data_IF_021094780104
#
_entry.id   IF_021094780104
#
_cell.length_a   1.000
_cell.length_b   1.000
_cell.length_c   1.000
_cell.angle_alpha   90.00
_cell.angle_beta   90.00
_cell.angle_gamma   90.00
#
_symmetry.space_group_name_H-M   'P 1'
#
loop_
_entity.id
_entity.type
_entity.pdbx_description
1 polymer ?
#
# COMPACT_ATOMS: atom_id res chain seq x y z
N UNK A 1 -11.13 20.26 18.13
CA UNK A 1 -12.26 20.36 17.72
C UNK A 1 -11.92 18.72 16.96
N UNK A 2 -13.32 18.83 16.92
CA UNK A 2 -13.68 17.25 15.56
C UNK A 2 -13.49 17.48 14.46
N UNK A 3 -12.26 17.52 13.69
CA UNK A 3 -12.26 17.15 12.42
C UNK A 3 -13.36 16.32 11.61
N UNK A 4 -14.21 16.81 11.56
CA UNK A 4 -15.14 16.08 10.13
C UNK A 4 -14.62 14.76 9.36
N UNK A 5 -14.39 13.93 9.87
CA UNK A 5 -13.53 12.43 9.07
C UNK A 5 -14.65 13.17 7.65
N UNK A 6 -13.34 12.91 6.43
CA UNK A 6 -14.19 12.41 5.21
C UNK A 6 -13.59 11.16 4.55
N UNK A 7 -14.64 10.53 4.28
CA UNK A 7 -14.51 9.32 3.76
C UNK A 7 -14.48 8.89 2.02
N UNK A 8 -13.46 8.35 2.17
CA UNK A 8 -12.93 7.73 0.44
C UNK A 8 -13.70 6.61 0.41
N UNK A 9 -14.27 6.51 -0.49
CA UNK A 9 -15.04 4.94 -1.38
C UNK A 9 -13.93 4.71 -2.16
N UNK A 10 -13.24 3.47 -2.13
CA UNK A 10 -12.07 3.12 -2.59
C UNK A 10 -12.33 3.02 -4.17
N UNK A 11 -11.61 3.59 -5.17
CA UNK A 11 -11.89 3.40 -6.68
C UNK A 11 -13.09 4.27 -6.91
N UNK A 12 -13.57 5.10 -6.05
CA UNK A 12 -14.67 6.38 -6.64
C UNK A 12 -14.42 7.66 -6.35
N UNK A 13 -13.45 7.88 -5.96
CA UNK A 13 -12.74 9.21 -6.11
C UNK A 13 -12.40 9.90 -6.80
N UNK A 14 -13.26 11.42 -6.88
CA UNK A 14 -12.82 12.07 -8.63
C UNK A 14 -11.77 13.15 -7.93
N UNK A 15 -10.81 13.49 -9.64
CA UNK A 15 -9.87 14.22 -9.61
C UNK A 15 -9.69 15.57 -8.49
N UNK A 16 -10.86 16.27 -8.86
CA UNK A 16 -11.39 17.54 -7.80
C UNK A 16 -11.14 17.47 -6.33
N UNK A 17 -11.92 16.11 -5.71
CA UNK A 17 -11.59 15.81 -4.36
C UNK A 17 -9.74 15.00 -3.99
N UNK A 18 -9.46 15.23 -5.00
CA UNK A 18 -7.84 14.51 -4.91
C UNK A 18 -6.93 15.87 -4.27
N UNK A 19 -7.47 17.11 -5.77
CA UNK A 19 -6.74 18.31 -5.73
C UNK A 19 -7.53 18.79 -3.83
N UNK A 20 -8.63 18.69 -3.43
CA UNK A 20 -8.77 19.30 -2.46
C UNK A 20 -8.24 18.70 -1.69
N UNK A 21 -7.78 17.25 -1.01
CA UNK A 21 -7.56 16.68 -0.35
C UNK A 21 -5.50 17.34 -0.25
N UNK A 22 -5.25 17.25 -1.55
CA UNK A 22 -3.79 17.46 -1.37
C UNK A 22 -3.78 19.36 -0.92
N UNK A 23 -4.61 20.42 -1.64
CA UNK A 23 -3.97 21.60 -1.40
C UNK A 23 -4.94 22.00 0.41
N UNK A 24 -6.02 21.73 0.75
CA UNK A 24 -6.08 21.60 2.12
C UNK A 24 -5.61 20.77 3.00
N UNK A 25 -4.68 19.79 2.89
CA UNK A 25 -4.18 19.00 3.98
C UNK A 25 -4.77 18.36 4.73
N UNK A 26 -6.42 18.24 4.34
CA UNK A 26 -7.42 17.52 4.69
C UNK A 26 -7.68 15.79 4.89
N UNK A 27 -7.82 15.51 6.08
CA UNK A 27 -7.58 14.20 6.39
C UNK A 27 -8.74 13.39 5.97
N UNK A 28 -8.39 12.51 5.53
CA UNK A 28 -9.26 11.33 4.47
C UNK A 28 -9.15 10.05 5.39
N UNK A 29 -10.46 9.26 5.67
CA UNK A 29 -10.32 8.02 6.33
C UNK A 29 -10.83 6.96 4.96
N UNK A 30 -10.50 5.65 4.96
CA UNK A 30 -11.60 4.85 3.79
C UNK A 30 -12.56 4.36 4.71
N UNK A 31 -13.32 4.28 3.97
CA UNK A 31 -15.14 3.66 4.14
C UNK A 31 -14.88 2.43 4.63
N UNK A 32 -15.00 1.88 5.99
CA UNK A 32 -15.08 0.46 6.49
C UNK A 32 -15.66 -0.13 5.56
N UNK A 33 -16.85 -0.24 4.77
CA UNK A 33 -17.22 -1.28 4.37
C UNK A 33 -16.22 -1.43 3.12
N UNK A 34 -15.09 -1.44 2.52
CA UNK A 34 -13.85 -1.26 2.32
C UNK A 34 -13.26 -2.69 2.42
N UNK A 35 -13.72 -3.01 4.31
CA UNK A 35 -12.51 -3.75 4.63
C UNK A 35 -13.17 -5.31 4.20
N UNK A 36 -14.68 -5.45 4.07
CA UNK A 36 -14.82 -6.89 3.59
C UNK A 36 -13.90 -7.29 2.26
N UNK A 37 -14.17 -7.00 1.68
CA UNK A 37 -13.29 -7.28 0.24
C UNK A 37 -11.47 -6.76 0.33
N UNK A 38 -11.37 -6.02 1.09
CA UNK A 38 -9.44 -6.13 1.64
C UNK A 38 -9.01 -7.23 2.39
N UNK A 39 -10.00 -8.07 3.42
CA UNK A 39 -9.99 -9.35 3.98
C UNK A 39 -10.00 -10.88 3.00
N UNK A 40 -11.10 -10.27 2.20
CA UNK A 40 -11.06 -11.46 1.04
C UNK A 40 -10.10 -11.74 -0.03
N UNK A 41 -9.32 -10.39 -0.27
CA UNK A 41 -8.42 -10.80 -1.06
C UNK A 41 -6.97 -11.17 -0.40
N UNK A 42 -6.80 -10.27 1.12
CA UNK A 42 -6.23 -11.10 2.04
C UNK A 42 -6.04 -12.55 2.36
N UNK A 43 -6.99 -13.21 2.51
CA UNK A 43 -6.89 -14.55 2.67
C UNK A 43 -6.70 -15.33 1.58
N UNK A 44 -6.97 -14.64 0.15
CA UNK A 44 -6.70 -15.57 -1.13
C UNK A 44 -4.75 -15.71 -1.58
N UNK A 45 -4.34 -14.35 -1.38
CA UNK A 45 -3.03 -13.95 -0.93
C UNK A 45 -2.70 -15.15 -0.38
N UNK A 46 -3.44 -15.58 1.43
CA UNK A 46 -2.26 -16.18 2.41
C UNK A 46 -2.55 -18.46 1.81
N UNK A 47 -3.85 -18.20 1.00
CA UNK A 47 -3.72 -19.48 0.74
C UNK A 47 -2.88 -19.71 -0.51
N UNK A 48 -3.05 -18.81 -1.37
CA UNK A 48 -1.96 -18.82 -2.33
C UNK A 48 -0.72 -19.09 -1.87
N UNK A 49 0.13 -18.39 -0.96
CA UNK A 49 1.13 -18.38 -0.32
C UNK A 49 1.64 -19.50 0.28
N UNK A 50 0.59 -20.11 0.83
CA UNK A 50 0.99 -22.11 0.92
C UNK A 50 0.71 -22.79 0.55
N UNK A 51 -0.04 -22.81 -0.86
CA UNK A 51 -0.46 -23.63 -2.23
C UNK A 51 0.69 -24.56 -3.15
N UNK A 52 0.66 -25.43 -3.77
CA UNK A 52 1.51 -26.26 -4.55
C UNK A 52 1.30 -24.88 -6.02
N UNK A 53 0.64 -24.34 -6.47
CA UNK A 53 0.61 -24.26 -7.88
C UNK A 53 1.52 -22.58 -7.49
N UNK A 54 2.72 -22.16 -8.56
CA UNK A 54 3.28 -21.05 -8.32
C UNK A 54 2.92 -20.06 -8.98
N UNK A 55 2.28 -18.92 -8.44
CA UNK A 55 1.56 -17.79 -7.77
C UNK A 55 2.47 -16.37 -8.04
N UNK A 56 3.02 -15.70 -9.54
CA UNK A 56 3.94 -14.51 -9.25
C UNK A 56 3.88 -13.61 -8.56
N UNK A 57 4.98 -13.23 -7.78
CA UNK A 57 4.95 -12.50 -6.96
C UNK A 57 4.30 -12.30 -5.30
N UNK A 58 3.81 -14.42 -5.23
CA UNK A 58 3.34 -14.61 -3.72
C UNK A 58 4.85 -15.75 -3.26
N UNK A 59 4.64 -16.76 -4.24
CA UNK A 59 5.37 -17.72 -3.68
C UNK A 59 6.39 -18.27 -4.59
N UNK A 60 6.92 -17.69 -5.93
CA UNK A 60 7.77 -17.40 -6.79
C UNK A 60 8.97 -16.56 -6.58
N UNK A 61 10.02 -16.82 -7.21
CA UNK A 61 11.23 -15.68 -7.19
C UNK A 61 10.66 -14.74 -8.12
N UNK A 62 11.44 -13.55 -8.66
CA UNK A 62 10.88 -12.65 -9.15
C UNK A 62 12.44 -12.67 -10.87
N UNK A 63 11.35 -11.71 -11.96
CA UNK A 63 11.89 -11.84 -13.08
C UNK A 63 12.60 -13.41 -13.82
N UNK A 64 13.99 -13.33 -13.81
CA UNK A 64 14.17 -15.00 -14.44
C UNK A 64 13.81 -15.90 -13.61
N UNK A 65 13.76 -15.81 -12.31
CA UNK A 65 12.78 -16.75 -11.47
C UNK A 65 11.52 -16.88 -11.20
N UNK A 66 10.86 -15.94 -11.84
CA UNK A 66 9.07 -15.88 -11.95
C UNK A 66 8.62 -17.57 -12.16
N UNK A 67 9.04 -18.34 -12.52
CA UNK A 67 8.14 -19.92 -12.63
C UNK A 67 8.90 -20.70 -11.41
N UNK A 68 10.11 -20.24 -10.66
CA UNK A 68 10.67 -20.71 -9.25
C UNK A 68 9.99 -20.83 -8.36
N UNK A 69 8.88 -21.65 -7.90
CA UNK A 69 8.50 -21.90 -6.65
C UNK A 69 9.51 -21.41 -5.57
N UNK A 70 9.28 -20.78 -4.33
CA UNK A 70 10.12 -20.48 -3.27
C UNK A 70 9.18 -21.44 -2.23
N UNK A 71 9.94 -21.95 -1.39
CA UNK A 71 9.59 -22.49 0.14
C UNK A 71 8.66 -21.52 1.04
N UNK A 72 7.91 -22.03 1.45
CA UNK A 72 7.46 -21.06 2.67
C UNK A 72 8.45 -20.34 3.51
N UNK A 73 9.13 -21.48 4.02
CA UNK A 73 9.88 -20.22 5.00
C UNK A 73 10.92 -19.83 4.48
N UNK A 74 11.39 -19.77 2.79
CA UNK A 74 12.23 -18.65 2.64
C UNK A 74 11.33 -17.74 1.93
N UNK A 75 10.19 -17.88 1.78
CA UNK A 75 9.50 -16.31 0.90
C UNK A 75 9.85 -15.21 1.86
N UNK A 76 9.55 -14.91 3.46
CA UNK A 76 10.48 -13.76 4.02
C UNK A 76 11.29 -13.54 3.74
N UNK A 77 12.46 -14.48 3.69
CA UNK A 77 13.61 -14.03 3.19
C UNK A 77 13.88 -12.97 1.73
N UNK A 78 13.26 -13.53 0.97
CA UNK A 78 12.69 -13.21 -0.48
C UNK A 78 12.14 -11.58 -0.32
N UNK A 79 11.12 -11.63 0.48
CA UNK A 79 10.20 -10.22 0.40
C UNK A 79 11.45 -9.15 1.15
N UNK A 80 12.31 -9.49 1.76
CA UNK A 80 13.45 -8.90 2.83
C UNK A 80 14.51 -8.52 1.59
N UNK A 81 14.98 -9.28 1.08
CA UNK A 81 16.09 -9.23 0.15
C UNK A 81 15.29 -8.38 -1.22
N UNK A 82 14.10 -8.15 -1.70
CA UNK A 82 13.46 -7.94 -2.51
C UNK A 82 13.20 -6.38 -2.05
N UNK A 83 13.19 -5.92 -0.96
CA UNK A 83 13.26 -4.30 -0.30
C UNK A 83 14.82 -3.72 -0.74
N UNK A 84 15.20 -4.69 0.27
CA UNK A 84 17.09 -4.55 0.54
C UNK A 84 17.38 -3.69 -0.89
N UNK A 85 17.49 -4.91 -1.77
CA UNK A 85 17.26 -4.67 -3.50
C UNK A 85 16.96 -3.41 -4.58
N UNK A 86 15.71 -2.92 -3.84
CA UNK A 86 15.33 -1.64 -4.16
C UNK A 86 15.43 -0.42 -3.58
N UNK A 87 16.05 -0.58 -2.77
CA UNK A 87 16.48 0.53 -1.50
C UNK A 87 17.45 1.68 -2.48
N UNK A 88 17.41 2.00 -3.21
CA UNK A 88 18.62 2.92 -3.66
C UNK A 88 17.82 3.91 -4.36
N UNK A 89 16.90 4.92 -3.38
CA UNK A 89 16.86 6.25 -3.75
C UNK A 89 18.04 7.15 -3.22
N UNK A 90 17.96 8.01 -4.41
CA UNK A 90 18.77 8.84 -4.10
C UNK A 90 18.44 10.48 -4.55
N UNK A 91 19.33 11.74 -4.06
CA UNK A 91 18.71 13.33 -5.16
C UNK A 91 18.00 13.48 -3.70
N UNK A 92 17.39 15.05 -3.74
CA UNK A 92 16.74 15.45 -3.03
C UNK A 92 15.37 15.42 -2.24
N UNK A 93 14.48 15.17 -1.07
CA UNK A 93 13.36 14.57 -0.80
C UNK A 93 12.60 15.69 -2.08
N UNK A 94 11.34 14.57 -2.27
CA UNK A 94 10.12 15.08 -2.61
C UNK A 94 9.42 16.22 -1.92
N UNK A 95 8.79 16.95 -2.50
CA UNK A 95 8.25 17.93 -1.49
C UNK A 95 6.97 17.10 -0.47
N UNK A 96 6.97 17.52 0.97
CA UNK A 96 6.11 16.73 1.57
C UNK A 96 4.52 16.69 1.40
N UNK A 97 3.77 17.76 0.82
CA UNK A 97 2.60 17.54 0.26
C UNK A 97 2.21 16.41 -1.23
N UNK A 98 3.35 16.58 -1.85
CA UNK A 98 3.08 15.58 -2.77
C UNK A 98 3.47 13.61 -2.28
N UNK A 99 4.70 13.67 -1.31
CA UNK A 99 4.74 12.19 -0.58
C UNK A 99 3.16 12.45 0.44
N UNK A 100 2.77 13.26 1.09
CA UNK A 100 1.56 13.26 1.99
C UNK A 100 0.60 12.62 0.49
N UNK A 101 -0.04 13.21 -0.67
CA UNK A 101 -0.55 12.61 -1.81
C UNK A 101 -0.46 11.43 -2.27
N UNK A 102 0.51 11.06 -2.42
CA UNK A 102 1.57 9.61 -2.32
C UNK A 102 0.51 8.80 -1.50
N UNK A 103 0.68 8.78 -0.60
CA UNK A 103 0.48 8.02 0.79
C UNK A 103 -1.05 7.87 0.54
N UNK A 104 -1.62 8.90 0.36
CA UNK A 104 -3.25 8.88 0.42
C UNK A 104 -3.68 7.74 -0.76
N UNK A 105 -3.13 8.50 -1.97
CA UNK A 105 -3.38 7.64 -3.00
C UNK A 105 -2.94 6.19 -2.80
N UNK A 106 -1.91 6.00 -2.24
CA UNK A 106 -1.94 4.13 -2.09
C UNK A 106 -2.61 3.54 -0.81
N UNK A 107 -3.15 4.46 -0.10
CA UNK A 107 -4.03 3.72 1.31
C UNK A 107 -5.74 3.46 -0.01
N UNK A 108 -5.62 4.50 -0.78
CA UNK A 108 -7.15 4.52 -1.25
C UNK A 108 -6.95 3.25 -2.20
N UNK A 109 -5.70 3.01 -3.32
CA UNK A 109 -5.03 1.55 -3.99
C UNK A 109 -5.70 0.57 -3.05
N UNK A 110 -4.83 0.72 -2.19
CA UNK A 110 -4.91 -0.82 -1.68
C UNK A 110 -6.10 -1.38 -0.60
N UNK A 111 -6.78 -0.36 -0.76
CA UNK A 111 -8.67 -0.21 -0.12
C UNK A 111 -9.26 -1.17 -0.97
N UNK A 112 -8.78 -0.72 -1.92
CA UNK A 112 -9.57 -1.88 -3.36
C UNK A 112 -9.35 -3.22 -3.60
N UNK A 113 -8.88 -3.50 -2.35
CA UNK A 113 -9.13 -5.05 -2.18
C UNK A 113 -8.47 -5.69 -3.33
N UNK A 114 -7.60 -5.26 -4.40
CA UNK A 114 -6.94 -6.21 -5.47
C UNK A 114 -5.83 -6.59 -5.24
N UNK A 115 -4.82 -5.77 -3.82
CA UNK A 115 -3.25 -6.42 -3.47
C UNK A 115 -3.15 -7.39 -2.77
N UNK A 116 -4.25 -7.82 -2.00
CA UNK A 116 -4.13 -8.91 -0.66
C UNK A 116 -3.32 -8.95 0.59
N UNK A 117 -3.17 -7.13 0.61
CA UNK A 117 -2.29 -6.75 1.85
C UNK A 117 -3.34 -6.73 2.78
N UNK A 118 -3.39 -7.14 4.20
CA UNK A 118 -4.37 -6.95 5.42
C UNK A 118 -4.64 -5.62 5.73
N UNK A 119 -5.75 -5.63 6.48
CA UNK A 119 -6.64 -4.18 6.40
C UNK A 119 -5.58 -3.49 7.31
N UNK A 120 -4.80 -4.14 8.33
CA UNK A 120 -4.07 -3.14 9.37
C UNK A 120 -2.94 -2.59 9.11
N UNK A 121 -2.45 -2.96 7.59
CA UNK A 121 -1.35 -2.01 6.92
C UNK A 121 -2.40 -0.93 6.60
N UNK A 122 -3.84 -0.67 5.94
CA UNK A 122 -4.48 0.56 5.39
C UNK A 122 -4.46 1.43 7.02
N UNK A 123 -4.98 0.45 7.65
CA UNK A 123 -5.23 1.80 8.98
C UNK A 123 -3.77 1.73 9.68
N UNK A 124 -2.50 1.61 9.74
CA UNK A 124 -1.40 1.62 10.33
C UNK A 124 -1.29 3.22 9.23
N UNK A 125 -1.37 3.22 8.05
CA UNK A 125 -0.80 4.09 7.05
C UNK A 125 -1.88 5.21 6.96
N UNK A 126 -3.19 5.05 7.54
CA UNK A 126 -3.86 6.12 8.14
C UNK A 126 -3.56 6.80 9.14
N UNK A 127 -2.88 6.16 10.44
CA UNK A 127 -2.91 6.61 11.28
C UNK A 127 -1.32 7.53 11.35
N UNK A 128 -0.59 6.64 10.41
CA UNK A 128 1.09 7.46 10.35
C UNK A 128 0.42 8.88 9.68
N UNK A 129 -0.64 8.98 8.63
CA UNK A 129 -0.67 10.15 8.39
C UNK A 129 -1.40 11.40 8.73
N UNK A 130 -2.38 10.87 9.99
CA UNK A 130 -3.10 11.69 10.71
C UNK A 130 -2.09 12.21 11.66
N UNK A 131 -1.29 11.67 11.86
CA UNK A 131 0.05 11.89 13.11
C UNK A 131 1.22 12.64 12.52
N UNK A 132 1.03 12.86 10.79
CA UNK A 132 1.50 13.66 10.23
C UNK A 132 3.09 13.22 10.15
N UNK A 133 2.76 11.75 10.02
CA UNK A 133 4.94 10.91 9.55
C UNK A 133 4.29 10.51 8.34
N UNK A 134 5.47 11.70 7.71
CA UNK A 134 5.46 11.27 6.31
C UNK A 134 6.61 10.88 6.18
N UNK A 135 6.53 10.33 5.03
CA UNK A 135 7.87 9.33 4.43
C UNK A 135 8.63 10.03 3.42
N UNK A 136 9.89 10.64 4.01
CA UNK A 136 11.13 11.29 2.86
C UNK A 136 11.31 10.20 1.77
N UNK A 137 10.86 10.50 0.61
CA UNK A 137 11.13 10.03 -0.84
C UNK A 137 12.03 10.83 -1.62
N UNK A 138 13.27 10.33 -1.87
CA UNK A 138 14.29 10.76 -2.99
C UNK A 138 13.68 10.63 -4.44
N UNK A 139 13.92 11.91 -5.10
CA UNK A 139 13.40 12.47 -6.32
C UNK A 139 13.81 11.30 -7.17
N UNK A 140 15.00 10.76 -6.81
CA UNK A 140 15.67 9.80 -7.72
C UNK A 140 15.51 8.32 -7.03
N UNK A 141 15.11 7.31 -8.06
CA UNK A 141 15.74 5.77 -7.52
C UNK A 141 14.71 4.62 -8.41
#
# INVERSE_FOLDING_TARGET
>A
MKTSSFYLTPGEVSLKTWEHLWREGTLAEIDPSAKARVDAAAKLVAAAATGDKPVYGINTGFGKLASVKINADEVKQLQRNLILSHCAGVGDPLDEDAARLMMLLKINSLARGASGVCWDVIIMLQHLLAEGIIPVIPEQG
#
